data_IF_438607925212
#
_entry.id   IF_438607925212
#
_cell.length_a   1.000
_cell.length_b   1.000
_cell.length_c   1.000
_cell.angle_alpha   90.00
_cell.angle_beta   90.00
_cell.angle_gamma   90.00
#
_symmetry.space_group_name_H-M   'P 1'
#
loop_
_entity.id
_entity.type
_entity.pdbx_description
1 polymer ?
#
# COMPACT_ATOMS: atom_id res chain seq x y z
N UNK A 1 12.97 1.88 3.05
CA UNK A 1 11.72 1.07 3.77
C UNK A 1 11.33 1.19 4.86
N UNK A 2 10.62 1.47 5.81
CA UNK A 2 10.43 1.78 7.47
C UNK A 2 9.02 0.33 7.73
N UNK A 3 9.03 0.16 9.20
CA UNK A 3 8.22 -0.56 9.62
C UNK A 3 6.59 -0.62 8.75
N UNK A 4 5.90 0.52 8.64
CA UNK A 4 4.96 1.02 8.43
C UNK A 4 4.54 0.56 6.43
N UNK A 5 5.46 1.21 6.09
CA UNK A 5 5.76 1.01 4.52
C UNK A 5 5.86 -0.73 3.85
N UNK A 6 6.48 -1.07 4.91
CA UNK A 6 6.72 -2.89 5.10
C UNK A 6 5.18 -3.54 5.31
N UNK A 7 4.46 -2.68 6.23
CA UNK A 7 2.91 -3.32 6.65
C UNK A 7 2.34 -3.30 5.40
N UNK A 8 2.44 -1.69 4.47
CA UNK A 8 1.38 -1.51 3.86
C UNK A 8 1.37 -2.79 2.49
N UNK A 9 2.86 -2.73 2.59
CA UNK A 9 3.19 -3.64 0.88
C UNK A 9 2.51 -4.97 1.21
N UNK A 10 2.46 -5.70 2.82
CA UNK A 10 2.09 -6.66 3.08
C UNK A 10 0.75 -6.91 2.74
N UNK A 11 -0.29 -6.02 3.56
CA UNK A 11 -1.48 -5.73 3.34
C UNK A 11 -2.07 -5.92 1.79
N UNK A 12 -1.33 -4.95 1.30
CA UNK A 12 -1.87 -4.76 -0.24
C UNK A 12 -1.28 -5.47 -1.22
N UNK A 13 -0.45 -6.43 -0.74
CA UNK A 13 -0.09 -7.91 -1.31
C UNK A 13 -1.27 -8.95 -1.57
N UNK A 14 -1.49 -9.15 0.01
CA UNK A 14 -2.22 -10.26 0.61
C UNK A 14 -3.57 -10.00 -0.32
N UNK A 15 -4.23 -8.66 0.04
CA UNK A 15 -5.84 -8.31 -0.70
C UNK A 15 -5.34 -8.16 -1.94
N UNK A 16 -4.82 -7.94 -2.87
CA UNK A 16 -4.64 -7.67 -4.23
C UNK A 16 -4.57 -9.35 -4.90
N UNK A 17 -3.85 -10.30 -4.62
CA UNK A 17 -3.17 -11.71 -4.26
C UNK A 17 -4.84 -12.47 -4.63
N UNK A 18 -6.06 -11.80 -4.14
CA UNK A 18 -7.69 -12.42 -4.01
C UNK A 18 -8.26 -11.62 -4.93
N UNK A 19 -8.63 -10.72 -5.43
CA UNK A 19 -9.14 -9.27 -6.33
C UNK A 19 -8.58 -8.06 -6.36
N UNK A 20 -8.61 -7.72 -7.27
CA UNK A 20 -8.46 -6.52 -7.44
C UNK A 20 -9.37 -5.25 -6.75
N UNK A 21 -9.19 -5.20 -5.22
CA UNK A 21 -10.30 -4.92 -4.45
C UNK A 21 -9.57 -3.56 -3.89
N UNK A 22 -10.60 -2.41 -3.92
CA UNK A 22 -10.29 -1.16 -3.43
C UNK A 22 -10.17 -1.19 -2.13
N UNK A 23 -9.69 -0.30 -1.59
CA UNK A 23 -8.95 -0.35 -0.16
C UNK A 23 -9.14 1.32 0.17
N UNK A 24 -9.81 1.68 0.89
CA UNK A 24 -9.88 3.10 1.34
C UNK A 24 -8.74 3.53 2.32
N UNK A 25 -7.89 5.02 2.79
CA UNK A 25 -6.94 5.33 3.18
C UNK A 25 -7.62 4.86 4.87
N UNK A 26 -8.81 5.10 5.44
CA UNK A 26 -9.29 4.95 6.44
C UNK A 26 -9.26 3.10 6.79
N UNK A 27 -9.56 2.15 6.51
CA UNK A 27 -9.51 1.23 6.08
C UNK A 27 -8.15 0.43 6.05
N UNK A 28 -6.97 1.25 5.49
CA UNK A 28 -5.69 0.99 5.60
C UNK A 28 -5.02 1.48 7.14
N UNK A 29 -5.10 2.72 7.27
CA UNK A 29 -5.43 2.93 8.93
C UNK A 29 -5.63 1.95 10.31
N UNK A 30 -6.61 1.14 9.66
CA UNK A 30 -7.05 0.30 10.41
C UNK A 30 -6.06 -0.96 10.71
N UNK A 31 -6.09 -1.20 9.17
CA UNK A 31 -5.87 -2.77 8.96
C UNK A 31 -3.54 -2.36 9.74
N UNK A 32 -3.06 -1.19 9.84
CA UNK A 32 -1.98 -0.81 9.89
C UNK A 32 -1.70 -0.64 11.43
N UNK A 33 -2.85 -0.26 11.93
CA UNK A 33 -2.87 -0.32 13.00
C UNK A 33 -2.33 1.69 13.24
N UNK A 34 -2.18 2.64 12.50
CA UNK A 34 -1.48 4.05 12.00
C UNK A 34 -2.31 5.04 12.21
N UNK A 35 -2.19 5.92 11.96
CA UNK A 35 -2.77 7.10 11.97
C UNK A 35 -3.26 7.55 10.36
N UNK A 36 -4.08 8.17 10.11
CA UNK A 36 -4.40 8.29 8.23
C UNK A 36 -2.96 8.98 7.91
N UNK A 37 -2.39 10.52 8.45
CA UNK A 37 -1.55 10.83 8.13
C UNK A 37 0.04 9.68 7.85
N UNK A 38 -0.04 9.26 8.62
CA UNK A 38 1.63 8.24 8.33
C UNK A 38 0.85 6.76 7.56
N UNK A 39 -0.31 6.64 7.01
CA UNK A 39 -0.36 6.01 5.60
C UNK A 39 -0.72 6.32 4.79
N UNK A 40 -0.75 7.91 4.34
CA UNK A 40 -0.44 8.70 3.51
C UNK A 40 0.68 9.20 2.95
N UNK A 41 1.53 9.25 3.90
CA UNK A 41 2.94 9.62 3.97
C UNK A 41 3.86 8.09 3.07
N UNK A 42 3.30 7.15 4.04
CA UNK A 42 3.92 5.91 3.24
C UNK A 42 3.26 5.54 2.16
N UNK A 43 2.35 5.72 1.68
CA UNK A 43 1.77 5.14 -0.01
C UNK A 43 2.52 6.23 -0.65
N UNK A 44 2.98 7.38 -0.31
CA UNK A 44 3.58 8.81 -1.05
C UNK A 44 5.09 7.92 -1.28
N UNK A 45 5.93 7.73 -0.74
CA UNK A 45 7.39 6.94 -0.39
C UNK A 45 7.39 5.59 -1.15
N UNK A 46 6.14 4.30 -1.25
CA UNK A 46 6.41 3.87 -1.78
C UNK A 46 5.81 3.56 -3.28
N UNK A 47 4.75 4.73 -3.11
CA UNK A 47 4.62 5.30 -4.93
C UNK A 47 5.76 5.55 -5.86
N UNK A 48 6.50 6.76 -4.76
CA UNK A 48 8.02 6.95 -5.07
C UNK A 48 8.81 6.25 -6.07
N UNK A 49 9.35 5.55 -4.84
CA UNK A 49 9.97 4.46 -5.01
C UNK A 49 9.61 3.24 -5.88
N UNK A 50 8.09 3.59 -6.44
CA UNK A 50 7.77 2.00 -7.60
C UNK A 50 7.48 1.26 -7.11
N UNK A 51 6.99 0.65 -5.90
CA UNK A 51 6.67 -0.17 -5.32
C UNK A 51 5.39 -0.44 -5.44
N UNK A 52 4.11 0.58 -5.76
CA UNK A 52 2.81 0.49 -5.60
C UNK A 52 2.49 1.49 -6.54
N UNK A 53 1.18 1.45 -7.34
CA UNK A 53 0.61 2.31 -8.17
C UNK A 53 -0.41 2.59 -6.97
N UNK A 54 -0.72 3.77 -6.61
CA UNK A 54 -1.45 4.47 -5.91
C UNK A 54 -2.06 5.46 -6.67
N UNK A 55 -3.55 5.34 -6.51
CA UNK A 55 -4.59 6.81 -6.66
C UNK A 55 -5.49 6.90 -5.74
N UNK A 56 -5.66 8.20 -5.18
CA UNK A 56 -6.18 8.75 -3.79
C UNK A 56 -7.52 9.07 -4.65
N UNK A 57 -8.21 9.84 -5.61
CA UNK A 57 -9.32 9.89 -6.00
C UNK A 57 -10.58 8.85 -5.96
N UNK A 58 -9.59 7.35 -6.34
CA UNK A 58 -10.35 6.32 -6.75
C UNK A 58 -10.58 5.32 -5.42
N UNK A 59 -9.63 5.38 -4.29
CA UNK A 59 -9.22 4.63 -3.41
C UNK A 59 -8.49 3.30 -3.82
N UNK A 60 -7.50 3.44 -4.57
CA UNK A 60 -7.14 2.31 -5.22
C UNK A 60 -5.59 2.59 -4.85
N UNK A 61 -4.73 1.04 -4.48
CA UNK A 61 -3.85 0.84 -4.20
C UNK A 61 -3.09 -0.74 -4.48
N UNK A 62 -2.38 -0.53 -5.25
CA UNK A 62 -1.90 -2.07 -5.63
C UNK A 62 -0.35 -2.02 -5.90
N UNK A 63 -0.16 -3.46 -5.27
CA UNK A 63 1.50 -3.88 -5.41
C UNK A 63 2.00 -3.67 -7.17
N UNK A 64 3.03 -3.15 -7.39
CA UNK A 64 3.21 -3.25 -8.94
C UNK A 64 3.83 -4.91 -9.33
N UNK A 65 3.67 -6.18 -9.89
CA UNK A 65 4.02 -7.48 -10.27
C UNK A 65 5.39 -7.23 -10.53
N UNK A 66 6.44 -8.07 -9.65
CA UNK A 66 7.43 -8.13 -10.10
C UNK A 66 8.74 -7.27 -9.02
N UNK A 67 8.55 -6.61 -8.28
CA UNK A 67 8.89 -6.25 -7.14
C UNK A 67 9.83 -6.88 -6.27
N UNK A 68 8.99 -8.09 -5.75
CA UNK A 68 9.71 -9.21 -5.46
C UNK A 68 11.27 -9.74 -6.09
N UNK A 69 11.30 -9.62 -7.19
CA UNK A 69 12.22 -10.39 -8.19
C UNK A 69 13.66 -9.98 -8.35
N UNK A 70 13.30 -8.37 -7.70
CA UNK A 70 14.89 -7.79 -7.63
C UNK A 70 15.67 -7.18 -6.17
N UNK A 71 15.92 -8.70 -5.70
CA UNK A 71 16.80 -9.02 -4.70
C UNK A 71 17.67 -9.86 -5.03
#
# INVERSE_FOLDING_TARGET
>A
MNDTERKLLRILYNRNGHQNTRISIPELARFAQREVGQIRKALENLREERFIEWEDSMDYARVIPGWLQSR
#
